data_IF_227810392896
#
_entry.id   IF_227810392896
#
_cell.length_a   1.000
_cell.length_b   1.000
_cell.length_c   1.000
_cell.angle_alpha   90.00
_cell.angle_beta   90.00
_cell.angle_gamma   90.00
#
_symmetry.space_group_name_H-M   'P 1'
#
loop_
_entity.id
_entity.type
_entity.pdbx_description
1 polymer ?
#
# COMPACT_ATOMS: atom_id res chain seq x y z
N UNK A 1 -14.96 2.03 -6.98
CA UNK A 1 -14.47 1.10 -7.25
C UNK A 1 -15.15 1.15 -8.81
N UNK A 2 -15.51 1.38 -9.40
CA UNK A 2 -17.07 1.23 -10.27
C UNK A 2 -15.49 1.24 -11.87
N UNK A 3 -14.29 2.19 -11.96
CA UNK A 3 -13.93 2.10 -13.08
C UNK A 3 -12.90 0.79 -13.20
N UNK A 4 -12.36 -0.07 -12.03
CA UNK A 4 -11.58 -1.11 -12.03
C UNK A 4 -12.68 -2.03 -12.45
N UNK A 5 -13.72 -2.03 -11.86
CA UNK A 5 -14.91 -3.16 -12.09
C UNK A 5 -14.89 -3.10 -14.15
N UNK A 6 -15.25 -1.73 -14.56
CA UNK A 6 -15.68 -1.94 -15.82
C UNK A 6 -14.51 -1.95 -16.61
N UNK A 7 -13.39 -1.78 -16.71
CA UNK A 7 -11.97 -2.03 -17.01
C UNK A 7 -11.61 -3.46 -16.72
N UNK A 8 -12.16 -4.75 -16.08
CA UNK A 8 -11.78 -5.86 -15.90
C UNK A 8 -10.88 -6.06 -15.27
N UNK A 9 -9.81 -5.24 -14.58
CA UNK A 9 -8.39 -5.65 -14.10
C UNK A 9 -8.31 -6.26 -13.18
N UNK A 10 -9.09 -7.30 -12.64
CA UNK A 10 -9.06 -8.33 -11.40
C UNK A 10 -10.29 -9.31 -12.09
N UNK A 11 -9.26 -10.53 -12.24
CA UNK A 11 -10.12 -11.44 -12.13
C UNK A 11 -11.22 -11.90 -11.52
N UNK A 12 -11.23 -11.36 -10.58
CA UNK A 12 -12.57 -11.68 -9.03
C UNK A 12 -12.66 -9.86 -9.02
N UNK A 13 -14.18 -10.61 -8.33
CA UNK A 13 -14.66 -9.04 -7.70
C UNK A 13 -13.68 -8.44 -6.72
N UNK A 14 -13.55 -7.59 -6.85
CA UNK A 14 -13.56 -6.38 -5.55
C UNK A 14 -14.33 -6.20 -4.67
N UNK A 15 -14.02 -6.89 -3.37
CA UNK A 15 -14.45 -6.66 -1.97
C UNK A 15 -14.42 -5.75 -1.36
N UNK A 16 -13.86 -4.53 -1.52
CA UNK A 16 -13.32 -3.24 -0.78
C UNK A 16 -14.91 -2.81 -0.16
N UNK A 17 -14.51 -2.64 1.42
CA UNK A 17 -15.57 -1.79 1.58
C UNK A 17 -15.67 -0.19 1.99
N UNK A 18 -16.50 0.72 1.29
CA UNK A 18 -16.69 1.58 1.73
C UNK A 18 -17.70 2.07 2.89
N UNK A 19 -17.23 2.09 3.59
CA UNK A 19 -18.04 2.65 5.33
C UNK A 19 -17.61 4.25 5.60
N UNK A 20 -18.15 4.81 6.43
CA UNK A 20 -17.43 5.62 7.25
C UNK A 20 -16.72 5.01 8.51
N UNK A 21 -15.67 5.57 8.87
CA UNK A 21 -14.58 5.62 9.64
C UNK A 21 -15.52 5.96 10.93
N UNK A 22 -15.56 5.49 12.11
CA UNK A 22 -16.63 5.48 13.13
C UNK A 22 -15.12 6.06 14.42
N UNK A 23 -14.10 4.97 14.97
CA UNK A 23 -13.25 4.92 15.73
C UNK A 23 -11.69 4.60 14.73
N UNK A 24 -10.62 5.51 15.13
CA UNK A 24 -9.43 4.43 14.95
C UNK A 24 -8.56 4.46 15.75
N UNK A 25 -8.10 3.40 15.96
CA UNK A 25 -6.82 3.22 17.24
C UNK A 25 -5.72 2.79 16.47
N UNK A 26 -4.62 3.73 17.29
CA UNK A 26 -3.43 3.81 16.79
C UNK A 26 -2.55 2.17 16.91
N UNK A 27 -1.98 1.74 16.55
CA UNK A 27 -0.66 0.74 16.50
C UNK A 27 -0.34 0.92 17.60
N UNK A 28 0.32 0.21 18.07
CA UNK A 28 1.58 -0.03 19.33
C UNK A 28 3.07 1.09 18.40
N UNK A 29 3.55 1.75 19.14
CA UNK A 29 4.89 2.29 18.77
C UNK A 29 5.85 1.76 17.82
N UNK A 30 6.21 0.10 17.94
CA UNK A 30 6.79 -0.83 17.14
C UNK A 30 6.41 -0.83 15.83
N UNK A 31 5.17 -0.68 15.58
CA UNK A 31 4.31 -0.56 14.51
C UNK A 31 4.64 0.61 13.22
N UNK A 32 4.74 1.56 14.11
CA UNK A 32 4.91 2.79 13.41
C UNK A 32 6.64 2.94 12.30
N UNK A 33 6.77 3.30 11.40
CA UNK A 33 7.20 3.51 10.51
C UNK A 33 8.20 2.15 10.42
N UNK A 34 7.72 0.91 10.66
CA UNK A 34 8.39 -0.49 10.48
C UNK A 34 9.27 -0.49 9.43
N UNK A 35 8.92 -0.19 8.45
CA UNK A 35 9.93 -0.54 6.79
C UNK A 35 10.89 0.48 6.95
N UNK A 36 10.79 1.76 7.54
CA UNK A 36 12.14 2.53 7.66
C UNK A 36 13.03 1.80 9.44
N UNK A 37 12.46 1.55 10.11
CA UNK A 37 13.03 1.08 10.96
C UNK A 37 13.67 -0.36 10.70
N UNK A 38 13.16 -0.88 9.81
CA UNK A 38 13.52 -2.29 9.70
C UNK A 38 13.74 -2.60 8.18
N UNK A 39 14.74 -2.12 7.42
CA UNK A 39 14.50 -1.80 5.74
C UNK A 39 15.10 -3.42 5.35
N UNK A 40 15.51 -4.28 6.23
CA UNK A 40 16.31 -5.46 5.87
C UNK A 40 16.06 -6.88 5.98
N UNK A 41 14.30 -6.28 6.49
CA UNK A 41 13.82 -7.71 7.12
C UNK A 41 13.01 -8.61 6.12
N UNK A 42 12.92 -9.21 5.80
CA UNK A 42 12.45 -10.55 4.78
C UNK A 42 11.12 -10.16 3.75
N UNK A 43 10.33 -9.88 5.30
CA UNK A 43 9.24 -9.32 5.24
C UNK A 43 8.97 -8.03 4.33
N UNK A 44 9.87 -7.17 4.64
CA UNK A 44 9.79 -6.06 3.66
C UNK A 44 10.73 -6.12 2.38
N UNK A 45 11.66 -6.76 2.29
CA UNK A 45 12.12 -6.51 1.07
C UNK A 45 11.69 -7.80 0.03
N UNK A 46 10.53 -8.64 0.21
CA UNK A 46 9.89 -9.77 -0.68
C UNK A 46 8.59 -8.86 -1.03
N UNK A 47 8.16 -8.19 0.18
CA UNK A 47 6.58 -7.72 -0.16
C UNK A 47 6.56 -6.72 -0.48
N UNK A 48 7.21 -5.01 0.44
CA UNK A 48 7.31 -3.92 0.53
C UNK A 48 7.83 -2.98 -0.40
N UNK A 49 9.36 -2.95 -0.52
CA UNK A 49 9.96 -2.56 -0.58
C UNK A 49 10.03 -2.78 -2.50
N UNK A 50 9.81 -4.05 -3.17
CA UNK A 50 9.18 -3.84 -4.64
C UNK A 50 7.78 -3.24 -5.31
N UNK A 51 7.14 -2.68 -3.55
CA UNK A 51 5.90 -1.73 -3.99
C UNK A 51 6.17 -0.44 -4.25
N UNK A 52 7.15 -0.06 -3.57
CA UNK A 52 7.90 1.30 -3.47
C UNK A 52 8.68 1.40 -4.82
N UNK A 53 9.48 0.15 -5.34
CA UNK A 53 9.91 0.74 -6.59
C UNK A 53 9.13 0.58 -7.58
N UNK A 54 8.04 0.01 -7.74
CA UNK A 54 6.54 0.20 -8.71
C UNK A 54 6.44 1.45 -8.51
N UNK A 55 6.28 1.80 -7.10
CA UNK A 55 5.55 2.80 -7.41
C UNK A 55 6.68 4.26 -8.01
N UNK A 56 7.74 4.08 -7.54
CA UNK A 56 8.92 5.04 -7.90
C UNK A 56 9.06 5.17 -9.86
N UNK A 57 8.78 3.72 -10.20
CA UNK A 57 8.26 3.69 -11.88
C UNK A 57 7.08 4.13 -12.73
N UNK A 58 6.16 4.12 -11.91
CA UNK A 58 4.73 3.84 -12.70
C UNK A 58 4.39 5.83 -12.35
N UNK A 59 5.02 6.11 -11.33
CA UNK A 59 4.33 7.61 -11.00
C UNK A 59 5.73 8.26 -11.10
N UNK A 60 6.82 8.53 -11.79
CA UNK A 60 7.65 9.09 -11.70
C UNK A 60 7.69 10.15 -11.75
N UNK A 61 6.84 11.21 -12.24
CA UNK A 61 6.65 12.62 -12.47
C UNK A 61 5.99 12.74 -11.42
N UNK A 62 4.95 12.39 -10.13
CA UNK A 62 4.55 12.97 -9.07
C UNK A 62 5.40 11.96 -8.01
N UNK A 63 6.05 11.58 -8.05
CA UNK A 63 6.80 10.24 -6.69
C UNK A 63 7.70 11.53 -6.57
N UNK A 64 8.06 11.39 -4.74
CA UNK A 64 8.78 11.89 -4.11
C UNK A 64 9.28 11.40 -3.49
N UNK A 65 10.72 11.87 -3.48
CA UNK A 65 11.79 11.34 -2.44
C UNK A 65 11.21 11.82 -0.74
N UNK A 66 11.44 10.51 0.04
CA UNK A 66 11.17 11.22 1.61
C UNK A 66 12.68 11.88 1.83
#
# INVERSE_FOLDING_TARGET
IDQLTAAKSFPKPIVTQLVKLDVFHEAEKYHQDYMVHHPNQPYIMIHDAPKVAALKKQFAAIYRER
#
